data_IF_675503137187
#
_entry.id   IF_675503137187
#
_cell.length_a   1.000
_cell.length_b   1.000
_cell.length_c   1.000
_cell.angle_alpha   90.00
_cell.angle_beta   90.00
_cell.angle_gamma   90.00
#
_symmetry.space_group_name_H-M   'P 1'
#
loop_
_entity.id
_entity.type
_entity.pdbx_description
1 polymer ?
#
# COMPACT_ATOMS: atom_id res chain seq x y z
N UNK A 1 -24.02 20.20 16.77
CA UNK A 1 -23.41 20.45 15.20
C UNK A 1 -22.10 20.34 15.84
N UNK A 2 -21.33 19.17 15.69
CA UNK A 2 -19.89 19.23 15.86
C UNK A 2 -18.96 20.15 14.78
N UNK A 3 -18.52 21.27 15.60
CA UNK A 3 -17.07 21.94 14.35
C UNK A 3 -15.97 21.08 13.89
N UNK A 4 -16.31 21.05 12.78
CA UNK A 4 -14.93 20.79 11.59
C UNK A 4 -13.98 21.57 11.76
N UNK A 5 -12.76 21.79 13.06
CA UNK A 5 -12.24 22.30 13.18
C UNK A 5 -10.76 21.59 13.09
N UNK A 6 -10.02 21.16 12.33
CA UNK A 6 -8.76 22.42 12.03
C UNK A 6 -8.15 21.46 10.29
N UNK A 7 -7.57 21.92 8.89
CA UNK A 7 -6.32 22.43 8.62
C UNK A 7 -5.14 21.99 9.69
N UNK A 8 -5.57 20.85 10.06
CA UNK A 8 -3.87 20.52 10.89
C UNK A 8 -2.88 20.38 9.54
N UNK A 9 -1.47 20.69 9.80
CA UNK A 9 -0.20 20.33 8.75
C UNK A 9 -0.53 19.02 9.97
N UNK A 10 -0.17 18.02 8.34
CA UNK A 10 0.36 16.53 8.79
C UNK A 10 1.83 17.04 8.60
N UNK A 11 2.55 17.13 9.86
CA UNK A 11 3.70 16.54 10.14
C UNK A 11 4.06 15.45 10.22
N UNK A 12 5.86 15.21 10.79
CA UNK A 12 6.13 13.88 10.93
C UNK A 12 6.05 13.30 11.90
N UNK A 13 5.13 13.91 13.29
CA UNK A 13 4.82 13.37 14.33
C UNK A 13 3.23 12.63 13.78
N UNK A 14 2.79 13.33 13.04
CA UNK A 14 1.50 12.87 12.75
C UNK A 14 0.92 11.54 12.37
N UNK A 15 -0.08 10.64 12.81
CA UNK A 15 -0.31 9.46 12.63
C UNK A 15 -0.77 9.19 11.12
N UNK A 16 -0.99 10.17 10.27
CA UNK A 16 -1.43 10.13 8.91
C UNK A 16 -0.05 10.62 8.19
N UNK A 17 0.88 10.79 8.61
CA UNK A 17 2.59 11.23 7.78
C UNK A 17 2.61 10.61 6.44
N UNK A 18 2.48 9.21 6.54
CA UNK A 18 2.52 8.20 5.68
C UNK A 18 2.13 8.46 4.21
N UNK A 19 0.72 9.31 4.15
CA UNK A 19 0.10 9.59 3.15
C UNK A 19 1.07 10.93 2.29
N UNK A 20 1.87 11.63 2.44
CA UNK A 20 2.34 12.78 2.02
C UNK A 20 3.65 11.91 0.84
N UNK A 21 3.63 10.81 1.12
CA UNK A 21 4.58 10.27 0.25
C UNK A 21 3.89 9.75 -1.32
N UNK A 22 2.83 9.70 -1.11
CA UNK A 22 1.72 9.52 -2.41
C UNK A 22 1.72 10.69 -3.35
N UNK A 23 1.51 10.77 -4.46
CA UNK A 23 1.13 11.86 -5.22
C UNK A 23 -0.76 12.38 -5.40
N UNK A 24 -0.81 13.17 -6.15
CA UNK A 24 -2.25 13.42 -6.09
C UNK A 24 -3.39 12.35 -6.68
N UNK A 25 -2.68 11.84 -7.86
CA UNK A 25 -3.41 10.48 -8.24
C UNK A 25 -3.72 9.61 -7.65
N UNK A 26 -2.86 9.21 -6.82
CA UNK A 26 -2.84 7.53 -5.77
C UNK A 26 -3.89 8.48 -5.08
N UNK A 27 -3.48 9.16 -4.46
CA UNK A 27 -4.29 9.54 -2.97
C UNK A 27 -5.71 9.66 -3.19
N UNK A 28 -6.11 10.36 -4.72
CA UNK A 28 -7.49 9.85 -5.08
C UNK A 28 -7.90 8.30 -5.68
N UNK A 29 -7.17 7.45 -6.01
CA UNK A 29 -7.40 5.76 -5.76
C UNK A 29 -7.64 5.43 -4.42
N UNK A 30 -6.68 5.81 -3.22
CA UNK A 30 -6.91 5.65 -2.26
C UNK A 30 -8.69 6.23 -1.61
N UNK A 31 -8.72 7.22 -1.85
CA UNK A 31 -9.91 7.72 -1.82
C UNK A 31 -11.17 7.14 -2.11
N UNK A 32 -11.14 6.90 -3.63
CA UNK A 32 -11.90 5.91 -4.21
C UNK A 32 -12.38 4.36 -3.28
N UNK A 33 -11.08 3.72 -3.29
CA UNK A 33 -11.12 2.25 -2.76
C UNK A 33 -11.45 2.26 -1.59
N UNK A 34 -11.89 3.68 -0.82
CA UNK A 34 -12.06 3.43 0.85
C UNK A 34 -13.40 4.18 0.98
N UNK A 35 -13.58 4.53 0.10
CA UNK A 35 -15.57 5.12 0.15
C UNK A 35 -16.14 4.15 -0.84
N UNK A 36 -15.79 3.54 -1.95
CA UNK A 36 -16.37 2.11 -2.30
C UNK A 36 -16.86 1.20 -1.31
N UNK A 37 -15.98 0.20 -0.78
CA UNK A 37 -16.04 -0.21 0.84
C UNK A 37 -16.85 0.45 1.55
N UNK A 38 -16.67 1.93 2.06
CA UNK A 38 -17.11 1.85 3.30
C UNK A 38 -18.84 2.13 2.91
N UNK A 39 -19.16 2.62 1.33
CA UNK A 39 -20.71 2.56 1.15
C UNK A 39 -21.37 1.62 1.35
N UNK A 40 -20.66 -0.15 2.00
CA UNK A 40 -21.15 -1.08 1.69
C UNK A 40 -21.19 -1.22 3.23
N UNK A 41 -20.69 -0.77 4.30
CA UNK A 41 -20.41 -1.20 5.72
C UNK A 41 -21.73 -1.81 6.65
N UNK A 42 -22.60 -0.48 5.93
CA UNK A 42 -23.96 -0.89 6.71
C UNK A 42 -24.82 -2.18 6.39
N UNK A 43 -23.99 -3.07 5.00
CA UNK A 43 -24.61 -4.10 4.58
C UNK A 43 -23.87 -5.30 5.13
N UNK A 44 -23.15 -5.43 5.38
CA UNK A 44 -22.03 -6.66 6.41
C UNK A 44 -21.18 -6.02 6.98
N UNK A 45 -20.88 -6.48 8.17
CA UNK A 45 -19.85 -6.84 9.39
C UNK A 45 -18.42 -7.01 8.40
N UNK A 46 -18.54 -7.55 7.56
CA UNK A 46 -17.06 -7.90 6.99
C UNK A 46 -16.86 -6.66 6.05
N UNK A 47 -17.75 -5.82 5.55
CA UNK A 47 -17.30 -5.06 4.82
C UNK A 47 -16.40 -4.16 5.75
N UNK A 48 -16.26 -3.51 7.16
CA UNK A 48 -15.44 -3.30 7.92
C UNK A 48 -13.88 -4.22 8.00
N UNK A 49 -13.70 -5.20 8.34
CA UNK A 49 -12.39 -5.78 7.87
C UNK A 49 -11.93 -5.91 6.77
N UNK A 50 -12.56 -5.72 5.51
CA UNK A 50 -12.14 -4.93 4.02
C UNK A 50 -11.56 -3.56 4.24
N UNK A 51 -12.47 -2.74 4.58
CA UNK A 51 -12.01 -1.62 4.77
C UNK A 51 -10.54 -1.33 5.60
N UNK A 52 -10.41 -1.77 6.78
CA UNK A 52 -9.23 -2.32 7.70
C UNK A 52 -8.17 -2.61 6.19
N UNK A 53 -8.16 -3.38 5.38
CA UNK A 53 -6.85 -4.12 5.14
C UNK A 53 -6.97 -2.88 4.46
N UNK A 54 -8.13 -2.59 2.97
CA UNK A 54 -7.25 -1.46 2.07
C UNK A 54 -6.36 -0.45 2.75
N UNK A 55 -6.99 0.30 4.22
CA UNK A 55 -6.20 0.99 4.37
C UNK A 55 -4.56 0.34 4.75
N UNK A 56 -4.68 -0.70 5.62
CA UNK A 56 -3.61 -1.22 6.05
C UNK A 56 -2.29 -1.20 4.97
N UNK A 57 -3.30 -1.76 3.68
CA UNK A 57 -2.28 -2.10 2.65
C UNK A 57 -1.51 -1.11 2.20
N UNK A 58 -2.23 0.19 1.86
CA UNK A 58 -1.86 1.27 1.12
C UNK A 58 -0.80 1.83 2.47
N UNK A 59 -0.93 2.13 3.97
CA UNK A 59 -0.02 2.25 4.78
C UNK A 59 1.29 1.02 4.81
N UNK A 60 1.66 -0.20 4.44
CA UNK A 60 2.78 -1.23 3.95
C UNK A 60 3.24 -0.20 2.91
N UNK A 61 2.27 0.00 1.92
CA UNK A 61 2.88 0.76 0.64
C UNK A 61 3.32 2.01 0.87
N UNK A 62 2.99 3.06 1.76
CA UNK A 62 3.57 3.83 2.10
C UNK A 62 5.41 3.42 2.83
N UNK A 63 4.93 2.94 3.65
CA UNK A 63 6.74 2.09 4.32
C UNK A 63 7.68 1.80 3.28
N UNK A 64 7.06 0.94 2.38
CA UNK A 64 8.17 0.36 1.31
C UNK A 64 8.25 1.29 0.60
N UNK A 65 7.30 3.10 0.14
CA UNK A 65 8.11 3.65 -0.68
C UNK A 65 9.30 4.57 0.03
N UNK A 66 8.91 4.64 1.02
CA UNK A 66 9.92 5.24 1.79
C UNK A 66 11.52 4.73 2.47
N UNK A 67 10.84 3.27 1.97
CA UNK A 67 12.16 3.02 2.79
C UNK A 67 13.64 3.02 1.67
N UNK A 68 14.68 3.10 2.23
CA UNK A 68 15.98 3.55 1.41
C UNK A 68 16.31 1.69 0.84
N UNK A 69 16.24 0.90 1.71
CA UNK A 69 16.81 -0.22 1.59
C UNK A 69 16.05 -1.11 0.80
N UNK A 70 14.68 -0.87 0.51
CA UNK A 70 13.98 -1.04 -0.45
C UNK A 70 14.48 -0.35 -1.92
N UNK A 71 14.65 0.55 -1.99
CA UNK A 71 14.65 1.79 -2.95
C UNK A 71 16.58 1.30 -3.58
N UNK A 72 17.17 1.23 -2.84
CA UNK A 72 18.13 0.78 -3.36
C UNK A 72 18.25 -0.84 -4.03
N UNK A 73 17.08 -1.49 -3.19
CA UNK A 73 17.37 -3.04 -3.77
C UNK A 73 16.83 -3.21 -5.09
N UNK A 74 15.84 -2.37 -5.36
CA UNK A 74 15.63 -2.24 -6.78
C UNK A 74 16.66 -1.35 -7.74
N UNK A 75 17.27 -0.18 -7.52
CA UNK A 75 17.93 0.39 -7.97
C UNK A 75 19.22 0.18 -8.19
N UNK A 76 19.88 -1.12 -7.75
CA UNK A 76 20.69 -2.25 -8.16
C UNK A 76 21.00 -2.24 -9.57
N UNK A 77 21.57 -1.50 -10.63
CA UNK A 77 21.63 -1.88 -12.13
C UNK A 77 22.52 -3.93 -12.11
N UNK A 78 21.09 -4.15 -12.68
CA UNK A 78 21.57 -5.75 -12.98
C UNK A 78 22.99 -6.13 -13.12
N UNK A 79 24.35 -5.49 -13.80
CA UNK A 79 25.22 -5.58 -14.53
C UNK A 79 26.11 -6.78 -13.56
N UNK A 80 25.66 -7.03 -12.21
CA UNK A 80 26.01 -8.44 -10.93
C UNK A 80 25.22 -9.14 -10.94
N UNK A 81 24.44 -9.45 -11.16
CA UNK A 81 23.55 -10.29 -10.79
C UNK A 81 23.19 -11.44 -12.14
N UNK A 82 23.87 -12.54 -11.95
CA UNK A 82 23.60 -13.91 -12.56
C UNK A 82 22.40 -14.04 -12.96
N UNK A 83 21.46 -13.39 -13.80
CA UNK A 83 19.86 -13.73 -14.30
C UNK A 83 20.13 -15.67 -14.24
N UNK A 84 19.11 -15.19 -13.12
CA UNK A 84 18.68 -16.62 -12.13
C UNK A 84 17.76 -17.11 -12.99
N UNK A 85 17.73 -18.08 -14.06
CA UNK A 85 16.55 -18.38 -15.51
C UNK A 85 15.86 -19.24 -14.48
N UNK A 86 14.68 -18.82 -14.03
CA UNK A 86 13.81 -20.01 -13.32
C UNK A 86 13.56 -20.92 -14.04
N UNK A 87 13.87 -22.31 -13.24
CA UNK A 87 13.71 -23.86 -13.71
C UNK A 87 12.39 -24.44 -13.68
N UNK A 88 11.84 -24.28 -15.07
CA UNK A 88 10.57 -25.73 -14.99
C UNK A 88 10.64 -26.12 -13.87
N UNK A 89 9.65 -25.79 -13.16
CA UNK A 89 9.35 -27.10 -12.29
C UNK A 89 9.26 -28.69 -12.63
N UNK A 90 9.98 -29.41 -12.03
CA UNK A 90 10.01 -30.61 -12.17
C UNK A 90 9.11 -31.20 -12.08
N UNK A 91 8.68 -31.96 -13.40
CA UNK A 91 7.38 -32.99 -13.48
C UNK A 91 8.30 -34.25 -12.54
N UNK A 92 7.95 -34.45 -11.26
CA UNK A 92 7.83 -35.91 -10.66
C UNK A 92 7.21 -36.76 -10.94
N UNK A 93 6.67 -37.00 -12.20
CA UNK A 93 5.81 -37.70 -12.73
C UNK A 93 6.06 -38.83 -13.81
N UNK A 94 7.07 -38.44 -15.06
CA UNK A 94 7.81 -38.84 -15.65
C UNK A 94 8.25 -40.11 -15.29
N UNK A 95 8.04 -41.43 -14.81
CA UNK A 95 8.07 -42.57 -14.48
C UNK A 95 6.93 -43.80 -14.74
#
# INVERSE_FOLDING_TARGET
MGKLEKKEKIDNEHPYHWLKVFDPEELNQLIDEVMSVYRSVDLSAKAWDELEGIIHEWHESALAISNPDIEAAFSQESDELEEVILSQPLDENAA
#
